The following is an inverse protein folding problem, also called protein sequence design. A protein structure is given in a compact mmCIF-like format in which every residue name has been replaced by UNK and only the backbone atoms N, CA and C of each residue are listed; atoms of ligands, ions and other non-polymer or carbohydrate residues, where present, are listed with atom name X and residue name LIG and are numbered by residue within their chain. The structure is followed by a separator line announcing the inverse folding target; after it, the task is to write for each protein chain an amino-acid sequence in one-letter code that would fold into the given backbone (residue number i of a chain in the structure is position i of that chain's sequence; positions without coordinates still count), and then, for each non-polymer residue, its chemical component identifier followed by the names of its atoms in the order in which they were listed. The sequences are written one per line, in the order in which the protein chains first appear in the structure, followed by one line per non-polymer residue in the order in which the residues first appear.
data_IF_845400876635
#
_entry.id   IF_845400876635
#
_cell.length_a   1.000
_cell.length_b   1.000
_cell.length_c   1.000
_cell.angle_alpha   90.00
_cell.angle_beta   90.00
_cell.angle_gamma   90.00
#
_symmetry.space_group_name_H-M   'P 1'
#
loop_
_entity.id
_entity.type
_entity.pdbx_description
1 polymer ?
#
# COMPACT_ATOMS: atom_id res chain seq x y z
N UNK A 1 46.65 25.62 -64.94
CA UNK A 1 45.97 24.72 -65.96
C UNK A 1 46.77 23.76 -66.20
N UNK A 2 46.58 22.53 -65.55
CA UNK A 2 47.20 21.47 -65.98
C UNK A 2 48.37 20.55 -64.80
N UNK A 3 47.73 19.42 -64.41
CA UNK A 3 48.65 18.29 -63.94
C UNK A 3 49.10 18.41 -64.87
N UNK A 4 50.68 17.30 -63.92
CA UNK A 4 50.96 15.77 -64.00
C UNK A 4 52.22 15.20 -63.79
N UNK A 5 52.14 13.91 -62.85
CA UNK A 5 53.13 12.74 -63.59
C UNK A 5 55.03 13.11 -62.41
N UNK A 6 54.83 12.91 -61.24
CA UNK A 6 55.47 11.25 -61.35
C UNK A 6 56.44 10.48 -62.07
N UNK A 7 57.85 10.36 -61.26
CA UNK A 7 58.65 9.37 -60.76
C UNK A 7 59.82 9.62 -60.88
N UNK A 8 60.59 8.91 -59.57
CA UNK A 8 60.87 7.85 -58.66
C UNK A 8 62.17 7.71 -59.25
N UNK A 9 63.15 7.85 -58.08
CA UNK A 9 64.02 6.90 -58.09
C UNK A 9 65.41 6.51 -58.42
N UNK A 10 66.37 7.48 -57.39
CA UNK A 10 67.48 7.35 -57.09
C UNK A 10 68.90 7.72 -56.99
N UNK A 11 69.85 7.99 -55.64
CA UNK A 11 71.40 8.56 -55.31
C UNK A 11 71.43 9.67 -55.56
N UNK A 12 72.42 10.12 -54.84
CA UNK A 12 72.83 9.64 -53.45
C UNK A 12 72.80 11.17 -52.42
N UNK A 13 72.28 10.54 -51.13
CA UNK A 13 73.01 11.41 -50.17
C UNK A 13 72.43 11.16 -49.06
N UNK A 14 73.94 11.12 -48.24
CA UNK A 14 73.90 10.54 -46.50
C UNK A 14 74.08 12.36 -46.30
N UNK A 15 73.24 11.93 -44.60
CA UNK A 15 73.88 13.17 -44.22
C UNK A 15 73.92 12.39 -42.65
N UNK A 16 74.62 13.09 -41.80
CA UNK A 16 75.37 12.38 -40.62
C UNK A 16 74.11 12.24 -39.36
N UNK A 17 74.56 12.16 -38.14
CA UNK A 17 74.05 11.10 -37.02
C UNK A 17 73.03 12.13 -35.97
N UNK A 18 72.51 11.67 -35.91
CA UNK A 18 71.45 11.93 -34.67
C UNK A 18 70.38 11.33 -34.09
N UNK A 19 69.60 11.41 -32.92
CA UNK A 19 70.26 11.63 -31.05
C UNK A 19 69.77 10.29 -30.95
N UNK A 20 69.72 9.85 -29.58
CA UNK A 20 68.97 8.29 -29.06
C UNK A 20 67.46 8.38 -29.22
N UNK A 21 66.72 7.79 -30.15
CA UNK A 21 65.17 7.51 -29.96
C UNK A 21 64.56 6.65 -29.03
N UNK A 22 63.71 7.68 -27.98
CA UNK A 22 62.94 7.33 -27.15
C UNK A 22 61.86 6.34 -28.64
N UNK A 23 61.71 5.02 -27.91
CA UNK A 23 60.47 4.47 -28.34
C UNK A 23 60.14 3.60 -29.25
N UNK A 24 60.70 2.39 -28.75
CA UNK A 24 59.43 1.34 -28.57
C UNK A 24 60.16 0.59 -27.67
N UNK A 25 59.52 0.02 -27.06
CA UNK A 25 59.87 -1.03 -25.64
C UNK A 25 60.33 -2.77 -26.59
N UNK A 26 60.94 -3.05 -26.10
CA UNK A 26 60.95 -4.79 -26.09
C UNK A 26 59.26 -5.06 -25.99
N UNK A 27 59.04 -6.34 -26.30
CA UNK A 27 57.83 -7.16 -25.89
C UNK A 27 58.50 -7.08 -24.52
N UNK A 28 58.37 -6.05 -23.49
CA UNK A 28 57.68 -6.12 -21.71
C UNK A 28 56.71 -7.25 -22.40
N UNK A 29 56.85 -8.78 -21.90
CA UNK A 29 56.02 -9.86 -21.77
C UNK A 29 55.56 -9.20 -20.52
N UNK A 30 54.15 -7.99 -20.78
CA UNK A 30 53.41 -8.34 -19.72
C UNK A 30 53.16 -9.39 -19.17
N UNK A 31 53.62 -10.07 -18.01
CA UNK A 31 53.24 -11.24 -17.64
C UNK A 31 51.35 -11.06 -17.17
N UNK A 32 50.85 -11.33 -18.53
CA UNK A 32 49.83 -11.66 -17.69
C UNK A 32 49.84 -12.21 -16.79
N UNK A 33 49.34 -11.56 -15.95
CA UNK A 33 49.47 -11.87 -14.09
C UNK A 33 48.12 -12.97 -14.09
N UNK A 34 48.65 -14.35 -14.73
CA UNK A 34 47.68 -15.12 -14.13
C UNK A 34 47.54 -14.60 -13.05
N UNK A 35 46.47 -14.87 -12.44
CA UNK A 35 46.15 -14.76 -10.83
C UNK A 35 47.24 -16.01 -10.00
N UNK A 36 47.47 -14.95 -9.57
CA UNK A 36 48.84 -15.80 -8.93
C UNK A 36 47.96 -16.43 -7.54
N UNK A 37 47.73 -18.12 -6.92
CA UNK A 37 47.10 -18.38 -6.60
C UNK A 37 47.73 -18.18 -5.04
N UNK A 38 47.57 -16.71 -4.53
CA UNK A 38 47.87 -16.00 -3.31
C UNK A 38 47.12 -16.21 -2.28
N UNK A 39 46.84 -18.00 -2.24
CA UNK A 39 45.93 -18.17 -1.32
C UNK A 39 46.39 -17.37 0.53
N UNK A 40 45.93 -16.47 0.42
CA UNK A 40 45.86 -15.44 1.74
C UNK A 40 45.06 -16.14 2.60
N UNK A 41 45.60 -17.51 3.27
CA UNK A 41 45.12 -18.13 4.63
C UNK A 41 44.00 -17.17 5.67
N UNK A 42 44.60 -15.68 5.75
CA UNK A 42 44.29 -14.79 6.70
C UNK A 42 43.12 -14.43 6.09
N UNK A 43 43.16 -14.11 4.79
CA UNK A 43 41.77 -12.87 4.58
C UNK A 43 40.42 -14.15 4.11
N UNK A 44 40.92 -15.55 3.80
CA UNK A 44 40.03 -16.31 3.23
C UNK A 44 39.35 -16.89 4.53
N UNK A 45 40.38 -17.07 6.00
CA UNK A 45 39.78 -16.87 7.22
C UNK A 45 39.00 -16.05 8.34
N UNK A 46 39.37 -14.88 7.77
CA UNK A 46 38.52 -13.06 8.06
C UNK A 46 37.57 -13.51 7.56
N UNK A 47 37.18 -13.74 6.19
CA UNK A 47 35.84 -13.81 5.45
C UNK A 47 34.97 -14.73 5.89
N UNK A 48 35.54 -16.11 6.11
CA UNK A 48 34.90 -16.98 6.75
C UNK A 48 34.46 -17.01 8.27
N UNK A 49 35.36 -15.69 9.20
CA UNK A 49 34.33 -15.33 10.15
C UNK A 49 33.63 -14.52 10.09
N UNK A 50 33.47 -13.21 9.41
CA UNK A 50 32.66 -12.71 8.80
C UNK A 50 31.22 -13.37 8.65
N UNK A 51 31.60 -13.73 7.19
CA UNK A 51 30.54 -14.38 7.08
C UNK A 51 29.32 -15.56 7.83
N UNK A 52 30.33 -16.13 8.58
CA UNK A 52 29.72 -16.84 9.95
C UNK A 52 29.22 -15.95 10.79
N UNK A 53 29.72 -15.17 11.32
CA UNK A 53 29.36 -13.89 12.59
C UNK A 53 27.88 -13.12 11.54
N UNK A 54 28.05 -12.95 10.27
CA UNK A 54 27.01 -12.56 9.65
C UNK A 54 25.47 -13.52 9.91
N UNK A 55 25.42 -15.18 9.58
CA UNK A 55 25.19 -16.13 9.73
C UNK A 55 24.23 -15.96 11.05
N UNK A 56 25.29 -16.08 12.54
CA UNK A 56 24.65 -16.28 13.77
C UNK A 56 24.03 -15.27 13.80
N UNK A 57 24.52 -13.76 13.60
CA UNK A 57 23.64 -12.49 13.79
C UNK A 57 22.37 -12.75 13.05
N UNK A 58 21.86 -13.08 11.93
CA UNK A 58 20.75 -13.34 11.19
C UNK A 58 19.91 -14.35 11.94
N UNK A 59 20.53 -15.32 12.43
CA UNK A 59 19.84 -16.31 12.80
C UNK A 59 19.65 -15.87 14.31
N UNK A 60 20.14 -15.94 14.57
CA UNK A 60 20.07 -15.11 16.56
C UNK A 60 18.85 -14.12 16.28
N UNK A 61 19.21 -13.30 15.04
CA UNK A 61 18.09 -12.20 15.61
C UNK A 61 16.78 -12.41 15.14
N UNK A 62 16.65 -13.68 14.00
CA UNK A 62 15.69 -13.93 13.92
C UNK A 62 14.66 -14.68 14.73
N UNK A 63 15.60 -15.58 15.56
CA UNK A 63 15.31 -16.04 16.64
C UNK A 63 14.93 -15.46 17.89
N UNK A 64 15.52 -14.54 17.62
CA UNK A 64 14.78 -13.20 19.03
C UNK A 64 13.89 -12.26 18.61
N UNK A 65 14.00 -11.91 17.51
CA UNK A 65 12.32 -11.13 16.59
C UNK A 65 11.55 -12.56 17.12
N UNK A 66 11.51 -13.71 16.54
CA UNK A 66 10.17 -14.71 16.59
C UNK A 66 10.03 -15.01 18.17
N UNK A 67 10.88 -14.98 19.31
CA UNK A 67 10.54 -15.39 20.21
C UNK A 67 10.44 -14.24 21.00
N UNK A 68 10.55 -13.08 20.66
CA UNK A 68 9.97 -11.60 21.15
C UNK A 68 8.68 -11.54 20.90
N UNK A 69 8.20 -11.76 19.46
CA UNK A 69 6.99 -12.19 18.83
C UNK A 69 6.13 -12.75 19.42
N UNK A 70 6.44 -13.84 19.81
CA UNK A 70 5.74 -14.86 20.31
C UNK A 70 5.65 -14.68 21.91
N UNK A 71 6.04 -13.63 22.46
CA UNK A 71 5.83 -13.35 24.01
C UNK A 71 5.23 -11.81 24.28
N UNK A 72 5.04 -11.46 22.72
CA UNK A 72 4.24 -10.20 22.74
C UNK A 72 2.71 -11.09 22.58
N UNK A 73 2.72 -11.82 22.18
CA UNK A 73 1.76 -12.59 21.43
C UNK A 73 0.89 -13.33 22.98
N UNK A 74 1.62 -13.60 23.39
CA UNK A 74 1.75 -14.31 25.15
C UNK A 74 1.41 -13.12 26.26
N UNK A 75 1.93 -11.97 25.87
CA UNK A 75 1.69 -10.95 26.63
C UNK A 75 0.44 -10.43 26.53
N UNK A 76 -0.15 -10.75 25.56
CA UNK A 76 -1.51 -9.47 25.55
C UNK A 76 -2.86 -10.39 25.80
N UNK A 77 -2.61 -11.33 26.84
CA UNK A 77 -3.30 -12.34 27.20
C UNK A 77 -3.31 -12.04 29.07
N UNK A 78 -2.48 -11.45 29.38
CA UNK A 78 -2.40 -10.92 30.86
C UNK A 78 -1.46 -9.91 31.01
N UNK A 79 -2.75 -9.23 31.29
CA UNK A 79 -2.14 -7.71 32.45
C UNK A 79 -1.42 -7.80 33.50
N UNK A 80 -1.28 -6.76 34.24
CA UNK A 80 -0.39 -5.31 34.03
C UNK A 80 0.74 -5.29 34.65
N UNK A 81 1.22 -3.32 34.53
CA UNK A 81 2.52 -3.05 34.49
C UNK A 81 3.83 -3.90 35.35
N UNK A 82 4.49 -2.18 34.14
CA UNK A 82 5.53 -1.29 34.73
C UNK A 82 6.77 -1.21 34.53
N UNK A 83 7.69 -0.76 34.28
CA UNK A 83 8.39 0.24 34.82
C UNK A 83 9.37 1.09 33.28
N UNK A 84 9.24 2.00 33.99
CA UNK A 84 10.15 3.54 33.30
C UNK A 84 11.32 3.50 32.37
N UNK A 85 11.77 4.45 31.53
CA UNK A 85 13.00 4.67 30.36
C UNK A 85 12.43 5.15 28.93
N UNK A 86 12.24 6.50 28.88
CA UNK A 86 12.02 7.24 27.25
C UNK A 86 10.56 6.93 27.21
N UNK A 87 10.01 8.42 26.72
CA UNK A 87 8.58 7.97 25.98
C UNK A 87 8.96 7.35 24.56
N UNK A 88 8.06 6.26 24.20
CA UNK A 88 8.03 6.60 22.76
C UNK A 88 7.26 7.23 22.14
N UNK A 89 7.68 8.28 21.85
CA UNK A 89 6.98 9.36 20.56
C UNK A 89 6.79 8.05 19.74
N UNK A 90 5.58 8.59 18.82
CA UNK A 90 4.97 7.85 18.18
C UNK A 90 4.71 6.44 17.63
N UNK A 91 4.59 5.14 18.59
CA UNK A 91 4.29 3.92 18.00
C UNK A 91 3.20 3.46 18.69
N UNK A 92 2.99 4.44 19.93
CA UNK A 92 1.62 4.05 20.94
C UNK A 92 0.39 4.78 20.34
N UNK A 93 0.49 5.72 19.54
CA UNK A 93 -0.98 6.56 19.39
C UNK A 93 -1.76 6.32 17.99
N UNK A 94 -1.79 5.22 17.34
CA UNK A 94 -2.48 4.60 16.40
C UNK A 94 -3.31 3.50 16.90
N UNK A 95 -2.81 2.92 17.90
CA UNK A 95 -3.58 1.49 18.41
C UNK A 95 -4.53 1.89 19.13
N UNK A 96 -5.13 3.06 19.33
CA UNK A 96 -6.19 3.79 20.31
C UNK A 96 -7.10 4.57 19.19
N UNK A 97 -6.29 5.04 17.96
CA UNK A 97 -7.33 5.79 17.27
C UNK A 97 -8.68 5.29 16.59
N UNK A 98 -9.67 5.52 16.85
CA UNK A 98 -10.72 5.29 16.14
C UNK A 98 -11.13 5.08 14.94
N UNK A 99 -10.90 3.36 13.94
CA UNK A 99 -11.29 3.17 13.29
C UNK A 99 -11.99 2.23 12.50
N UNK A 100 -13.35 2.22 11.57
CA UNK A 100 -13.43 1.07 10.86
C UNK A 100 -13.36 1.02 9.47
N UNK A 101 -13.85 -0.33 9.02
CA UNK A 101 -13.44 -0.77 7.30
C UNK A 101 -14.16 -1.85 7.28
N UNK A 102 -15.55 -1.44 7.06
CA UNK A 102 -16.57 -2.96 6.66
C UNK A 102 -16.66 -3.10 5.34
N UNK A 103 -16.81 -4.09 5.32
CA UNK A 103 -16.72 -5.50 4.44
C UNK A 103 -18.55 -5.38 4.27
N UNK A 104 -18.68 -5.82 3.06
CA UNK A 104 -20.39 -5.68 2.49
C UNK A 104 -21.10 -7.15 2.43
N UNK A 105 -22.30 -7.03 3.42
CA UNK A 105 -22.63 -8.56 3.52
C UNK A 105 -23.33 -8.96 2.40
N UNK A 106 -23.38 -10.00 2.14
CA UNK A 106 -24.49 -10.43 0.75
C UNK A 106 -25.57 -10.86 1.47
N UNK A 107 -27.17 -10.58 0.75
CA UNK A 107 -27.92 -10.68 1.35
C UNK A 107 -28.57 -11.88 0.85
N UNK A 108 -29.22 -12.57 2.21
CA UNK A 108 -29.37 -14.11 2.22
C UNK A 108 -30.67 -14.54 1.71
N UNK A 109 -31.58 -13.28 1.28
CA UNK A 109 -32.78 -13.32 0.27
C UNK A 109 -32.54 -12.62 -0.97
N UNK A 110 -33.57 -13.09 -1.99
CA UNK A 110 -33.60 -12.21 -3.23
C UNK A 110 -34.18 -10.79 -2.66
N UNK A 111 -33.18 -9.53 -3.21
CA UNK A 111 -33.35 -8.45 -2.70
C UNK A 111 -34.95 -7.49 -3.40
N UNK A 112 -35.82 -7.44 -3.24
CA UNK A 112 -36.89 -6.50 -3.86
C UNK A 112 -35.97 -5.53 -4.28
N UNK A 113 -36.28 -4.78 -5.28
CA UNK A 113 -36.26 -3.34 -5.62
C UNK A 113 -36.50 -2.01 -4.67
N UNK A 114 -35.89 -2.29 -3.50
CA UNK A 114 -36.27 -1.29 -2.64
C UNK A 114 -34.62 -0.50 -2.51
N UNK A 115 -34.69 0.92 -2.12
CA UNK A 115 -34.03 1.86 -1.52
C UNK A 115 -33.91 1.36 -0.15
N UNK A 116 -32.46 1.58 0.68
CA UNK A 116 -32.05 1.28 2.17
C UNK A 116 -30.91 1.39 2.44
N UNK A 117 -30.49 0.55 3.79
CA UNK A 117 -29.44 0.98 4.17
C UNK A 117 -28.35 -0.51 3.54
N UNK A 118 -27.06 -0.31 3.44
CA UNK A 118 -26.29 -1.43 3.28
C UNK A 118 -26.04 -2.57 4.66
N UNK A 119 -25.90 -3.82 4.44
CA UNK A 119 -25.66 -4.26 5.39
C UNK A 119 -24.36 -4.86 5.31
N UNK A 120 -23.50 -4.72 6.56
CA UNK A 120 -22.28 -5.32 6.59
C UNK A 120 -21.74 -6.54 7.29
N UNK A 121 -20.68 -7.39 6.72
CA UNK A 121 -20.47 -8.41 7.50
C UNK A 121 -19.91 -7.70 9.00
N UNK A 122 -19.97 -7.91 10.37
CA UNK A 122 -19.44 -7.46 11.61
C UNK A 122 -18.19 -8.42 12.35
N UNK A 123 -18.17 -9.93 11.49
CA UNK A 123 -17.27 -10.96 11.23
C UNK A 123 -16.31 -10.75 10.93
N UNK A 124 -16.25 -10.38 9.80
CA UNK A 124 -14.81 -10.13 8.75
C UNK A 124 -14.53 -8.23 9.11
N UNK A 125 -15.58 -7.58 8.99
CA UNK A 125 -15.08 -6.37 9.05
C UNK A 125 -14.68 -5.54 10.50
N UNK A 126 -13.27 -5.16 10.04
CA UNK A 126 -12.50 -4.26 10.84
C UNK A 126 -12.66 -3.17 11.88
N UNK A 127 -13.06 -3.39 13.10
CA UNK A 127 -13.63 -2.13 13.88
C UNK A 127 -12.59 -1.72 14.86
N UNK A 128 -11.89 -0.83 15.39
CA UNK A 128 -11.27 -0.37 16.75
C UNK A 128 -11.99 1.20 17.19
N UNK A 129 -12.14 1.16 18.33
CA UNK A 129 -13.15 2.28 18.86
C UNK A 129 -14.07 2.75 18.20
N UNK A 130 -15.06 1.94 17.46
CA UNK A 130 -16.08 2.00 16.85
C UNK A 130 -17.38 1.18 17.20
N UNK A 131 -18.37 1.29 17.54
CA UNK A 131 -19.40 0.29 18.08
C UNK A 131 -20.51 0.54 16.68
N UNK A 132 -21.80 -0.05 16.78
CA UNK A 132 -22.13 -0.53 15.57
C UNK A 132 -23.57 -0.64 16.24
N UNK A 133 -25.10 -0.58 15.51
CA UNK A 133 -26.42 -0.65 15.19
C UNK A 133 -26.46 -1.78 14.53
N UNK A 134 -27.76 -3.04 14.62
CA UNK A 134 -27.78 -3.52 14.17
C UNK A 134 -26.29 -4.12 12.99
N UNK A 135 -26.82 -3.95 11.33
CA UNK A 135 -25.66 -4.33 10.39
C UNK A 135 -25.52 -3.73 9.68
N UNK A 136 -26.09 -2.34 10.69
CA UNK A 136 -25.89 -0.86 9.00
C UNK A 136 -25.11 -0.02 9.45
N UNK A 137 -25.13 0.51 10.79
CA UNK A 137 -24.99 1.87 11.44
C UNK A 137 -23.66 1.89 12.59
N UNK A 138 -22.47 2.32 11.48
CA UNK A 138 -21.34 2.39 12.78
C UNK A 138 -21.28 3.31 13.77
N UNK A 139 -21.55 3.34 15.08
CA UNK A 139 -21.74 4.02 16.18
C UNK A 139 -20.15 4.95 16.54
N UNK A 140 -20.18 6.09 16.73
CA UNK A 140 -18.93 6.87 17.18
C UNK A 140 -18.97 6.68 19.00
N UNK A 141 -17.80 6.28 19.37
CA UNK A 141 -17.80 6.66 20.88
C UNK A 141 -16.83 7.56 21.08
N UNK A 142 -15.88 7.87 20.40
CA UNK A 142 -15.15 9.06 20.95
C UNK A 142 -15.20 10.27 19.94
N UNK A 143 -15.44 11.34 20.67
CA UNK A 143 -16.01 12.96 19.45
C UNK A 143 -14.99 13.34 18.92
N UNK A 144 -14.56 13.86 18.21
CA UNK A 144 -13.45 14.65 17.33
C UNK A 144 -14.14 14.64 15.73
N UNK A 145 -12.79 14.95 15.09
CA UNK A 145 -13.20 15.02 13.41
C UNK A 145 -12.85 13.90 12.27
N UNK A 146 -13.95 13.24 11.63
CA UNK A 146 -13.47 11.98 10.45
C UNK A 146 -13.39 11.88 9.82
N UNK A 147 -12.29 11.42 8.86
CA UNK A 147 -12.52 11.18 7.54
C UNK A 147 -13.54 10.00 7.35
N UNK A 148 -14.65 9.82 6.61
CA UNK A 148 -15.56 8.93 6.94
C UNK A 148 -15.72 8.79 5.04
N UNK A 149 -15.34 8.02 4.59
CA UNK A 149 -15.25 7.36 3.31
C UNK A 149 -16.57 6.09 2.68
N UNK A 150 -17.11 6.14 1.66
CA UNK A 150 -18.21 5.29 0.98
C UNK A 150 -17.50 4.86 -0.11
N UNK A 151 -17.83 3.48 -1.11
CA UNK A 151 -17.77 3.83 -2.44
C UNK A 151 -18.92 2.73 -2.91
N UNK A 152 -19.80 2.49 -3.40
CA UNK A 152 -20.76 1.75 -4.06
C UNK A 152 -20.77 1.46 -5.27
N UNK A 153 -20.50 0.57 -5.83
CA UNK A 153 -20.73 0.13 -7.36
C UNK A 153 -22.31 -0.74 -8.10
N UNK A 154 -22.22 -0.46 -8.85
CA UNK A 154 -23.66 -0.87 -9.28
C UNK A 154 -23.35 -1.41 -10.56
N UNK A 155 -24.19 -2.57 -11.05
CA UNK A 155 -23.67 -3.48 -11.96
C UNK A 155 -24.81 -4.05 -12.74
N UNK A 156 -26.18 -3.22 -12.94
CA UNK A 156 -27.28 -3.68 -13.58
C UNK A 156 -27.78 -2.44 -14.14
N UNK A 157 -28.79 -2.62 -15.67
CA UNK A 157 -29.04 -1.52 -15.91
C UNK A 157 -30.43 -1.06 -15.21
N UNK A 158 -30.60 0.82 -15.25
CA UNK A 158 -31.59 1.37 -14.66
C UNK A 158 -31.67 3.10 -15.33
N UNK A 159 -32.29 3.11 -15.42
CA UNK A 159 -33.53 4.27 -16.54
C UNK A 159 -33.05 5.54 -15.22
N UNK A 160 -33.42 5.27 -13.98
CA UNK A 160 -32.64 6.23 -13.10
C UNK A 160 -32.02 6.58 -12.43
N UNK A 161 -31.50 7.46 -12.07
CA UNK A 161 -29.61 8.05 -11.45
C UNK A 161 -30.00 7.41 -10.32
N UNK A 162 -28.67 6.36 -10.36
CA UNK A 162 -28.25 5.41 -8.82
C UNK A 162 -27.80 6.66 -8.06
N UNK A 163 -28.14 6.78 -6.96
CA UNK A 163 -27.77 7.37 -5.76
C UNK A 163 -26.94 6.55 -4.77
N UNK A 164 -25.96 7.05 -4.01
CA UNK A 164 -25.58 7.04 -2.70
C UNK A 164 -25.18 7.73 -1.61
N UNK A 165 -25.59 7.53 -0.62
CA UNK A 165 -25.38 8.90 0.51
C UNK A 165 -25.20 8.64 1.49
N UNK A 166 -24.67 9.25 2.22
CA UNK A 166 -24.10 8.46 3.91
C UNK A 166 -25.03 9.62 4.94
N UNK A 167 -25.74 9.02 5.81
CA UNK A 167 -26.71 9.36 6.43
C UNK A 167 -26.00 9.08 7.92
N UNK A 168 -26.35 10.71 8.00
CA UNK A 168 -25.98 10.58 9.97
C UNK A 168 -27.12 10.84 11.08
N UNK A 169 -27.29 10.17 12.12
CA UNK A 169 -28.19 9.73 13.06
C UNK A 169 -27.77 10.33 14.43
N UNK A 170 -28.35 11.07 14.91
CA UNK A 170 -28.17 11.42 16.41
C UNK A 170 -29.13 10.72 17.31
N UNK A 171 -28.47 9.59 18.40
CA UNK A 171 -28.55 8.57 19.08
C UNK A 171 -29.80 9.69 20.07
N UNK A 172 -29.99 10.64 20.52
CA UNK A 172 -30.21 11.61 21.35
C UNK A 172 -32.25 12.13 20.42
N UNK A 173 -31.55 12.28 19.36
CA UNK A 173 -33.33 13.12 18.56
C UNK A 173 -33.69 11.96 17.54
N UNK A 174 -32.94 10.81 17.72
CA UNK A 174 -33.32 10.36 15.92
C UNK A 174 -33.37 10.21 14.79
N UNK A 175 -33.52 11.80 14.40
CA UNK A 175 -33.15 11.85 13.26
C UNK A 175 -32.03 11.69 12.03
N UNK A 176 -32.48 12.03 10.90
CA UNK A 176 -31.67 11.52 10.10
C UNK A 176 -31.08 12.71 9.62
N UNK A 177 -29.97 12.78 9.28
CA UNK A 177 -29.42 13.91 8.07
C UNK A 177 -28.85 13.52 6.69
N UNK A 178 -28.78 13.86 5.66
CA UNK A 178 -27.67 13.38 4.76
C UNK A 178 -26.38 14.70 4.72
N UNK A 179 -25.48 13.67 5.09
CA UNK A 179 -24.19 14.83 5.24
C UNK A 179 -23.19 14.55 3.67
N UNK A 180 -23.08 13.25 3.35
CA UNK A 180 -23.11 13.43 1.49
C UNK A 180 -23.67 12.57 0.78
N UNK A 181 -23.82 13.10 -0.64
CA UNK A 181 -24.69 12.23 -1.66
C UNK A 181 -24.13 12.73 -3.07
N UNK A 182 -24.05 11.43 -4.17
CA UNK A 182 -23.96 11.92 -5.33
C UNK A 182 -24.45 11.01 -5.70
N UNK A 183 -24.29 10.73 -7.51
CA UNK A 183 -25.08 10.13 -8.11
C UNK A 183 -24.00 9.59 -9.23
N UNK A 184 -24.98 8.83 -10.10
CA UNK A 184 -23.95 8.31 -11.29
C UNK A 184 -25.13 7.34 -12.13
N UNK A 185 -24.96 7.36 -13.51
CA UNK A 185 -25.83 7.00 -14.43
C UNK A 185 -25.38 6.03 -14.62
N UNK A 186 -26.53 4.59 -15.16
CA UNK A 186 -25.84 3.68 -16.36
C UNK A 186 -26.69 3.86 -17.64
N UNK A 187 -26.06 4.06 -18.62
CA UNK A 187 -26.95 3.97 -20.39
C UNK A 187 -27.30 2.60 -20.70
N UNK A 188 -27.89 2.55 -21.30
CA UNK A 188 -28.74 1.69 -21.68
C UNK A 188 -28.05 1.44 -23.45
N UNK A 189 -26.91 1.69 -23.32
CA UNK A 189 -26.04 1.36 -24.89
C UNK A 189 -25.63 0.17 -24.84
N UNK A 190 -26.23 -1.11 -25.47
CA UNK A 190 -25.64 -2.26 -26.15
C UNK A 190 -25.71 -3.19 -24.83
N UNK A 191 -26.92 -4.56 -24.63
CA UNK A 191 -26.71 -5.36 -23.59
C UNK A 191 -25.88 -6.37 -23.88
N UNK A 192 -24.39 -5.76 -24.14
CA UNK A 192 -23.49 -6.91 -24.74
C UNK A 192 -22.58 -6.80 -23.36
N UNK A 193 -22.62 -5.72 -22.80
CA UNK A 193 -21.22 -5.77 -21.68
C UNK A 193 -22.45 -4.99 -20.26
N UNK A 194 -21.77 -5.62 -18.95
CA UNK A 194 -22.58 -5.21 -17.89
C UNK A 194 -21.94 -3.57 -17.23
N UNK A 195 -22.60 -2.39 -17.90
CA UNK A 195 -22.00 -1.25 -17.34
C UNK A 195 -22.12 -0.76 -16.18
N UNK A 196 -20.67 -0.75 -15.32
CA UNK A 196 -20.46 -0.50 -14.09
C UNK A 196 -20.72 0.83 -13.45
N UNK A 197 -21.17 1.51 -12.56
CA UNK A 197 -21.12 2.54 -12.15
C UNK A 197 -20.93 2.72 -10.51
N UNK A 198 -19.97 3.30 -10.84
CA UNK A 198 -19.59 3.96 -8.71
C UNK A 198 -19.57 4.69 -8.39
N UNK A 199 -20.05 4.94 -7.24
CA UNK A 199 -20.45 6.18 -6.48
C UNK A 199 -19.37 6.04 -5.49
N UNK A 200 -18.69 7.00 -5.41
CA UNK A 200 -17.46 7.29 -4.16
C UNK A 200 -17.71 8.60 -3.51
N UNK A 201 -17.97 8.69 -1.96
CA UNK A 201 -18.29 9.65 -1.02
C UNK A 201 -17.56 9.68 -0.04
N UNK A 202 -16.66 10.70 0.28
CA UNK A 202 -15.34 11.25 0.79
C UNK A 202 -15.61 12.03 1.78
N UNK A 203 -15.87 12.62 2.93
CA UNK A 203 -15.85 14.40 3.76
C UNK A 203 -15.16 14.00 5.26
N UNK A 204 -14.69 15.07 5.27
CA UNK A 204 -14.70 15.24 6.87
C UNK A 204 -15.21 15.86 7.97
N UNK A 205 -15.83 14.92 8.79
CA UNK A 205 -17.38 15.14 10.05
C UNK A 205 -16.65 15.56 11.07
N UNK A 206 -17.25 16.44 11.97
CA UNK A 206 -17.29 16.67 13.39
C UNK A 206 -18.32 15.49 13.65
N UNK A 207 -17.97 14.36 14.54
CA UNK A 207 -18.57 13.73 15.16
C UNK A 207 -18.97 13.99 16.50
N UNK A 208 -19.57 13.33 17.19
CA UNK A 208 -19.97 13.62 18.76
C UNK A 208 -20.22 11.80 19.12
N UNK A 209 -20.22 11.78 20.69
CA UNK A 209 -19.91 10.49 21.17
C UNK A 209 -21.50 10.40 21.10
N UNK A 210 -21.99 8.66 20.23
CA UNK A 210 -23.40 8.22 19.86
C UNK A 210 -23.88 8.71 18.73
N UNK A 211 -23.29 9.33 17.67
CA UNK A 211 -23.76 9.27 16.53
C UNK A 211 -23.46 8.58 15.54
N UNK A 212 -24.06 7.94 15.05
CA UNK A 212 -24.27 7.23 14.07
C UNK A 212 -24.47 7.46 12.41
N UNK A 213 -23.63 6.27 12.07
CA UNK A 213 -23.42 6.88 10.14
C UNK A 213 -23.84 5.51 9.34
N UNK A 214 -24.36 5.45 8.33
CA UNK A 214 -24.56 4.33 7.90
C UNK A 214 -24.99 4.61 6.20
N UNK A 215 -24.85 3.57 5.33
CA UNK A 215 -24.88 4.09 3.83
C UNK A 215 -25.86 3.63 3.21
N UNK A 216 -26.98 4.40 2.70
CA UNK A 216 -27.65 4.35 2.37
C UNK A 216 -28.08 4.58 0.52
N UNK A 217 -28.76 3.48 -0.70
CA UNK A 217 -28.45 3.50 -1.79
C UNK A 217 -30.24 3.62 -2.24
N UNK A 218 -30.21 4.18 -3.23
CA UNK A 218 -31.60 3.96 -4.10
C UNK A 218 -32.12 2.85 -4.48
N UNK A 219 -31.02 1.72 -4.69
CA UNK A 219 -31.96 0.80 -5.12
C UNK A 219 -30.75 -0.09 -4.70
N UNK A 220 -31.23 -1.40 -4.02
CA UNK A 220 -29.75 -2.51 -3.12
C UNK A 220 -29.80 -3.49 -3.98
N UNK A 221 -31.10 -3.64 -4.70
CA UNK A 221 -30.94 -5.22 -5.98
C UNK A 221 -30.03 -5.02 -7.20
N UNK A 222 -29.27 -3.51 -7.77
CA UNK A 222 -28.79 -2.90 -8.35
C UNK A 222 -27.34 -3.29 -7.57
N UNK A 223 -27.12 -2.82 -6.81
CA UNK A 223 -25.49 -3.09 -5.85
C UNK A 223 -24.48 -4.24 -6.37
N UNK A 224 -23.35 -4.42 -6.78
CA UNK A 224 -21.89 -5.16 -6.56
C UNK A 224 -22.60 -5.30 -4.72
N UNK A 225 -22.10 -6.82 -4.50
CA UNK A 225 -22.05 -7.50 -3.67
C UNK A 225 -20.12 -8.04 -3.54
N UNK A 226 -19.66 -8.01 -4.49
CA UNK A 226 -18.42 -8.23 -4.21
C UNK A 226 -17.46 -7.46 -3.76
N UNK A 227 -16.54 -8.75 -3.24
CA UNK A 227 -15.42 -8.21 -2.08
C UNK A 227 -14.97 -6.80 -2.23
N UNK A 228 -14.77 -6.12 -3.13
CA UNK A 228 -14.04 -5.06 -3.80
C UNK A 228 -14.65 -3.96 -4.39
N UNK A 229 -15.90 -3.93 -4.45
CA UNK A 229 -16.98 -3.29 -5.39
C UNK A 229 -17.34 -2.31 -4.07
N UNK A 230 -18.09 -2.79 -3.20
CA UNK A 230 -18.50 -2.21 -2.47
C UNK A 230 -17.60 -1.63 -1.03
N UNK A 231 -17.58 -0.70 -0.39
CA UNK A 231 -16.36 -0.45 0.54
C UNK A 231 -17.26 0.91 1.79
N UNK A 232 -17.11 0.73 2.78
CA UNK A 232 -17.59 2.29 4.00
C UNK A 232 -16.25 1.73 4.97
N UNK A 233 -16.25 2.88 5.55
CA UNK A 233 -15.23 3.41 6.48
C UNK A 233 -15.44 4.57 6.84
N UNK A 234 -14.46 4.98 8.10
CA UNK A 234 -14.55 5.94 8.72
C UNK A 234 -12.87 6.00 9.87
N UNK A 235 -11.86 6.96 10.22
CA UNK A 235 -11.01 7.38 11.01
C UNK A 235 -10.38 8.19 11.52
N UNK A 236 -10.74 8.94 12.67
CA UNK A 236 -10.77 9.28 13.67
C UNK A 236 -9.48 10.71 12.96
N UNK A 237 -9.46 11.46 13.09
CA UNK A 237 -8.33 12.70 12.55
C UNK A 237 -7.47 12.77 13.34
#
# INVERSE_FOLDING_TARGET
MINTYQTSMALPQAPPPVPPRLGRPEPILIPTQLPSPGYSKPLLRFLVCVVTLHLFLSVGGFLYLYYNERQIAHATYSSPQGRVGFPPVEKQDTTYRAFARMLIGKPNATIEKKSGYLEWRMDLSVRKNINYYGKSWLTVLEPGDYLVYSRVTFSKHSIAPLTGCIKLKNMETGAEKEVAKAHCSLSDKDGLNPQLCTVTLQDVITLSRGNQLSVWVENLSLVDYGKQSTSFGMYKL
#
